data_IF_718251971995
#
_entry.id   IF_718251971995
#
_cell.length_a   1.000
_cell.length_b   1.000
_cell.length_c   1.000
_cell.angle_alpha   90.00
_cell.angle_beta   90.00
_cell.angle_gamma   90.00
#
_symmetry.space_group_name_H-M   'P 1'
#
loop_
_entity.id
_entity.type
_entity.pdbx_description
1 polymer ?
#
# COMPACT_ATOMS: atom_id res chain seq x y z
N UNK A 1 17.33 -6.51 10.99
CA UNK A 1 18.14 -5.49 10.09
C UNK A 1 17.21 -5.13 8.76
N UNK A 2 16.31 -4.44 9.05
CA UNK A 2 15.17 -4.47 8.37
C UNK A 2 15.57 -4.56 6.49
N UNK A 3 14.78 -5.24 5.80
CA UNK A 3 15.41 -5.74 4.46
C UNK A 3 14.58 -4.33 3.42
N UNK A 4 15.10 -4.20 2.17
CA UNK A 4 14.88 -2.96 1.38
C UNK A 4 13.39 -3.39 1.14
N UNK A 5 12.69 -4.50 1.02
CA UNK A 5 11.65 -4.75 1.31
C UNK A 5 10.41 -4.16 2.29
N UNK A 6 10.80 -4.64 3.13
CA UNK A 6 10.38 -4.07 4.44
C UNK A 6 9.95 -2.61 4.47
N UNK A 7 11.24 -1.61 3.99
CA UNK A 7 11.28 0.12 4.12
C UNK A 7 10.16 0.20 2.49
N UNK A 8 10.46 -0.12 1.67
CA UNK A 8 9.01 0.04 0.70
C UNK A 8 7.81 -0.11 1.19
N UNK A 9 7.59 -1.40 1.77
CA UNK A 9 6.45 -1.79 2.66
C UNK A 9 5.94 -0.90 3.53
N UNK A 10 6.34 -0.16 4.41
CA UNK A 10 6.15 1.00 5.58
C UNK A 10 5.82 2.53 4.75
N UNK A 11 6.68 2.85 3.70
CA UNK A 11 6.66 3.73 2.78
C UNK A 11 4.88 3.78 2.15
N UNK A 12 5.00 2.55 2.17
CA UNK A 12 3.33 2.17 0.90
C UNK A 12 2.33 2.27 1.53
N UNK A 13 2.62 1.82 2.71
CA UNK A 13 1.52 1.41 4.33
C UNK A 13 1.33 2.83 4.55
N UNK A 14 1.95 3.63 4.60
CA UNK A 14 1.95 4.87 5.36
C UNK A 14 1.30 6.05 4.60
N UNK A 15 1.96 6.14 2.89
CA UNK A 15 1.33 6.88 2.02
C UNK A 15 0.02 6.31 1.97
N UNK A 16 -0.71 5.19 2.03
CA UNK A 16 -2.05 4.68 2.04
C UNK A 16 -2.46 5.02 3.16
N UNK A 17 -2.23 5.21 4.46
CA UNK A 17 -2.78 5.34 5.57
C UNK A 17 -4.13 6.07 5.59
N UNK A 18 -5.28 5.79 6.69
CA UNK A 18 -6.44 7.19 6.44
C UNK A 18 -6.52 8.57 6.86
N UNK A 19 -4.28 8.64 7.44
CA UNK A 19 -4.24 9.92 8.25
C UNK A 19 -3.93 10.91 6.39
N UNK A 20 -4.09 10.41 5.29
CA UNK A 20 -3.75 11.12 4.08
C UNK A 20 -4.82 11.66 4.10
N UNK A 21 -6.13 10.97 4.04
CA UNK A 21 -7.52 11.23 3.85
C UNK A 21 -8.09 12.11 4.82
N UNK A 22 -7.67 12.09 6.49
CA UNK A 22 -8.20 13.01 6.81
C UNK A 22 -7.56 14.28 7.22
N UNK A 23 -6.35 14.43 6.32
CA UNK A 23 -5.27 15.30 6.29
C UNK A 23 -6.00 16.63 5.38
N UNK A 24 -6.42 15.25 4.24
CA UNK A 24 -6.93 16.43 2.95
C UNK A 24 -8.07 16.90 3.34
N UNK A 25 -8.95 16.28 3.89
CA UNK A 25 -10.33 16.78 4.85
C UNK A 25 -9.87 17.68 5.71
N UNK A 26 -8.74 17.99 6.85
CA UNK A 26 -8.59 19.21 7.50
C UNK A 26 -8.07 20.44 6.46
N UNK A 27 -7.47 20.12 5.77
CA UNK A 27 -6.68 21.28 4.84
C UNK A 27 -8.18 21.78 4.09
N UNK A 28 -9.12 21.30 3.22
CA UNK A 28 -10.06 21.65 2.80
C UNK A 28 -10.84 22.64 3.36
N UNK A 29 -10.94 22.44 5.02
CA UNK A 29 -11.46 23.15 6.20
C UNK A 29 -11.26 23.78 6.02
N UNK A 30 -9.46 24.14 6.42
CA UNK A 30 -8.60 25.63 6.56
C UNK A 30 -8.94 26.24 5.71
N UNK A 31 -8.59 25.96 4.78
CA UNK A 31 -8.53 26.80 3.29
C UNK A 31 -10.04 27.09 3.51
N UNK A 32 -10.97 26.51 3.90
CA UNK A 32 -12.06 27.55 3.62
C UNK A 32 -12.31 28.37 4.53
N UNK A 33 -11.95 28.23 5.53
CA UNK A 33 -12.23 29.11 6.88
C UNK A 33 -11.39 30.66 6.46
N UNK A 34 -9.97 30.28 5.88
CA UNK A 34 -9.10 30.97 5.74
C UNK A 34 -9.71 32.04 4.63
N UNK A 35 -10.08 31.32 3.42
CA UNK A 35 -10.96 32.08 2.36
C UNK A 35 -12.33 32.97 2.80
N UNK A 36 -13.16 32.37 3.93
CA UNK A 36 -13.92 33.12 4.32
C UNK A 36 -13.38 34.21 5.20
N UNK A 37 -12.44 34.19 6.44
CA UNK A 37 -11.59 35.34 6.94
C UNK A 37 -10.88 36.14 5.66
N UNK A 38 -10.57 36.06 4.87
CA UNK A 38 -10.11 37.13 4.21
C UNK A 38 -11.03 37.51 3.06
N UNK A 39 -12.54 37.16 3.25
CA UNK A 39 -13.41 38.14 2.09
C UNK A 39 -13.36 39.54 2.80
N UNK A 40 -13.62 40.61 1.77
CA UNK A 40 -13.67 41.52 1.71
C UNK A 40 -12.29 42.66 2.24
N UNK A 41 -11.26 41.59 2.63
CA UNK A 41 -10.03 42.20 2.24
C UNK A 41 -8.93 41.94 1.03
N UNK A 42 -7.56 42.82 1.13
CA UNK A 42 -6.67 42.62 0.19
C UNK A 42 -6.20 41.40 0.18
N UNK A 43 -6.14 40.20 0.82
CA UNK A 43 -5.93 38.64 0.55
C UNK A 43 -7.12 37.81 0.20
N UNK A 44 -8.10 38.47 -0.46
CA UNK A 44 -9.39 37.86 -0.73
C UNK A 44 -9.07 36.71 -2.46
N UNK A 45 -8.16 37.54 -3.02
CA UNK A 45 -8.13 37.00 -4.06
C UNK A 45 -7.05 35.73 -3.81
N UNK A 46 -5.96 35.82 -2.94
CA UNK A 46 -5.13 35.37 -2.78
C UNK A 46 -5.33 33.69 -2.07
N UNK A 47 -6.36 34.15 -1.01
CA UNK A 47 -6.86 32.89 -0.20
C UNK A 47 -7.67 31.77 -0.94
N UNK A 48 -8.04 32.60 -2.11
CA UNK A 48 -9.04 31.95 -3.66
C UNK A 48 -8.56 31.02 -3.81
N UNK A 49 -6.88 31.45 -4.48
CA UNK A 49 -6.20 30.95 -5.34
C UNK A 49 -5.76 29.62 -4.48
N UNK A 50 -5.32 29.68 -3.24
CA UNK A 50 -4.63 29.36 -1.96
C UNK A 50 -6.40 27.99 -2.38
N UNK A 51 -7.19 28.21 -2.01
CA UNK A 51 -8.48 27.35 -2.00
C UNK A 51 -8.47 26.33 -3.24
N UNK A 52 -8.01 27.17 -4.38
CA UNK A 52 -8.66 26.03 -5.38
C UNK A 52 -7.08 25.57 -5.84
N UNK A 53 -6.06 25.39 -5.34
CA UNK A 53 -5.05 24.70 -5.64
C UNK A 53 -4.97 23.49 -4.38
N UNK A 54 -5.27 23.89 -3.04
CA UNK A 54 -5.01 22.98 -1.90
C UNK A 54 -6.40 21.93 -2.34
N UNK A 55 -7.37 22.57 -2.82
CA UNK A 55 -8.53 21.48 -3.15
C UNK A 55 -7.97 20.43 -4.38
N UNK A 56 -7.31 21.24 -5.38
CA UNK A 56 -6.53 20.05 -6.17
C UNK A 56 -5.52 19.42 -5.85
N UNK A 57 -5.04 19.90 -4.88
CA UNK A 57 -3.45 18.63 -4.31
C UNK A 57 -4.30 17.45 -3.35
N UNK A 58 -5.74 17.82 -3.03
CA UNK A 58 -6.18 16.93 -1.92
C UNK A 58 -6.91 16.22 -2.65
N UNK A 59 -7.53 16.14 -3.81
CA UNK A 59 -8.49 15.66 -5.30
C UNK A 59 -7.15 15.01 -5.65
N UNK A 60 -6.21 15.14 -5.75
CA UNK A 60 -4.93 14.38 -6.33
C UNK A 60 -4.60 13.10 -5.68
N UNK A 61 -4.23 13.34 -3.65
CA UNK A 61 -4.06 12.40 -3.29
C UNK A 61 -5.34 11.46 -2.64
N UNK A 62 -6.26 11.97 -2.76
CA UNK A 62 -7.71 10.72 -2.46
C UNK A 62 -8.00 10.03 -4.17
N UNK A 63 -7.02 10.58 -5.06
CA UNK A 63 -7.64 10.00 -6.53
C UNK A 63 -5.81 8.42 -6.46
N UNK A 64 -5.05 9.11 -5.95
CA UNK A 64 -3.61 8.16 -5.79
C UNK A 64 -3.93 7.26 -5.05
N UNK A 65 -4.76 7.71 -3.44
CA UNK A 65 -5.14 6.69 -2.66
C UNK A 65 -6.21 5.31 -3.01
N UNK A 66 -7.29 6.08 -3.73
CA UNK A 66 -8.08 5.27 -4.13
C UNK A 66 -7.80 4.53 -5.67
N UNK A 67 -6.85 4.95 -6.32
CA UNK A 67 -6.50 3.85 -7.59
C UNK A 67 -5.74 2.90 -7.09
N UNK A 68 -4.67 3.25 -6.11
CA UNK A 68 -3.64 1.65 -5.61
C UNK A 68 -4.46 0.94 -4.42
N UNK A 69 -5.71 1.35 -4.21
CA UNK A 69 -6.48 0.78 -3.47
C UNK A 69 -7.23 -0.15 -4.56
N UNK A 70 -7.36 0.13 -5.92
CA UNK A 70 -7.76 -0.32 -6.58
C UNK A 70 -7.26 -1.07 -7.19
N UNK A 71 -5.85 -1.55 -7.45
CA UNK A 71 -4.89 -1.75 -7.86
C UNK A 71 -4.38 -2.95 -6.55
N UNK A 72 -4.46 -2.63 -5.56
CA UNK A 72 -4.18 -3.82 -4.45
C UNK A 72 -5.32 -4.87 -4.99
N UNK A 73 -6.63 -4.66 -4.99
CA UNK A 73 -7.66 -5.59 -5.51
C UNK A 73 -7.69 -6.54 -5.93
N UNK A 74 -7.48 -5.42 -7.29
CA UNK A 74 -7.36 -6.11 -8.70
C UNK A 74 -6.14 -7.01 -8.92
N UNK A 75 -4.93 -7.13 -8.00
CA UNK A 75 -3.90 -8.14 -7.89
C UNK A 75 -4.52 -9.28 -7.15
N UNK A 76 -5.34 -8.93 -6.07
CA UNK A 76 -5.49 -10.48 -5.28
C UNK A 76 -6.36 -11.02 -5.82
N UNK A 77 -7.39 -10.26 -7.03
CA UNK A 77 -8.19 -11.38 -7.78
C UNK A 77 -7.29 -12.09 -8.77
N UNK A 78 -6.74 -11.33 -9.45
CA UNK A 78 -5.50 -12.27 -10.70
C UNK A 78 -4.60 -13.18 -10.00
N UNK A 79 -4.17 -13.44 -8.82
CA UNK A 79 -3.69 -13.74 -8.00
C UNK A 79 -4.03 -15.18 -8.51
N UNK A 80 -3.01 -16.50 -9.60
CA UNK A 80 -3.27 -17.63 -9.73
C UNK A 80 -3.28 -18.16 -8.35
N UNK A 81 -3.37 -19.36 -8.48
CA UNK A 81 -3.55 -20.56 -7.63
C UNK A 81 -1.82 -21.56 -8.39
N UNK A 82 -0.85 -20.88 -7.49
CA UNK A 82 -0.07 -21.60 -8.23
C UNK A 82 0.48 -23.06 -7.85
N UNK A 83 0.52 -23.55 -9.31
CA UNK A 83 0.52 -24.68 -8.83
C UNK A 83 2.44 -24.87 -9.28
N UNK A 84 3.29 -25.07 -8.19
CA UNK A 84 4.70 -24.58 -8.30
C UNK A 84 5.10 -26.41 -7.80
N UNK A 85 5.60 -26.94 -8.88
CA UNK A 85 6.65 -27.90 -8.85
C UNK A 85 7.46 -28.20 -10.13
N UNK A 86 8.74 -27.34 -9.85
CA UNK A 86 9.86 -27.48 -10.46
C UNK A 86 10.09 -29.19 -10.52
N UNK A 87 10.48 -30.04 -11.13
CA UNK A 87 11.46 -31.47 -11.50
C UNK A 87 13.06 -31.57 -10.58
N UNK A 88 13.21 -30.87 -9.78
CA UNK A 88 14.50 -30.55 -9.10
C UNK A 88 15.05 -30.34 -7.83
N UNK A 89 13.69 -30.46 -7.12
CA UNK A 89 13.59 -30.39 -5.80
C UNK A 89 12.16 -31.03 -4.86
N UNK A 90 12.84 -31.34 -4.03
CA UNK A 90 11.99 -32.69 -3.37
C UNK A 90 10.58 -32.15 -3.01
N UNK A 91 9.32 -32.46 -3.96
CA UNK A 91 8.06 -32.18 -3.62
C UNK A 91 7.98 -31.95 -2.55
N UNK A 92 8.01 -32.79 -1.57
CA UNK A 92 8.25 -32.29 0.04
C UNK A 92 8.59 -31.50 0.64
N UNK A 93 9.71 -30.61 0.55
CA UNK A 93 10.40 -29.76 0.84
C UNK A 93 9.38 -28.58 0.43
N UNK A 94 9.59 -28.31 -0.92
CA UNK A 94 8.15 -27.55 -1.40
C UNK A 94 6.83 -27.54 -0.77
N UNK A 95 6.13 -28.33 -0.62
CA UNK A 95 4.71 -28.61 -0.45
C UNK A 95 4.86 -28.05 0.90
N UNK A 96 5.89 -28.19 1.93
CA UNK A 96 6.16 -28.08 3.47
C UNK A 96 6.35 -26.57 3.52
N UNK A 97 6.95 -25.41 2.80
CA UNK A 97 7.26 -24.32 2.46
C UNK A 97 5.95 -23.57 2.08
N UNK A 98 5.67 -24.28 0.95
CA UNK A 98 4.09 -23.78 0.28
C UNK A 98 3.14 -23.71 1.68
N UNK A 99 3.12 -24.83 1.93
CA UNK A 99 1.87 -25.29 3.16
C UNK A 99 2.58 -23.87 4.72
N UNK A 100 3.00 -23.60 4.44
CA UNK A 100 4.16 -22.89 5.89
C UNK A 100 3.70 -21.10 5.30
N UNK A 101 4.22 -21.13 3.86
CA UNK A 101 3.69 -19.46 3.20
C UNK A 101 2.00 -19.23 3.47
N UNK A 102 1.40 -20.23 3.13
CA UNK A 102 0.15 -20.06 2.93
C UNK A 102 -0.67 -20.53 4.25
N UNK A 103 -0.37 -20.99 5.54
CA UNK A 103 -0.45 -20.96 6.92
C UNK A 103 -0.26 -19.30 7.60
N UNK A 104 1.15 -19.42 7.22
CA UNK A 104 1.52 -17.80 7.42
C UNK A 104 0.79 -16.49 7.24
N UNK A 105 0.00 -17.08 5.89
CA UNK A 105 -0.76 -16.16 4.78
C UNK A 105 -2.75 -16.40 5.47
N UNK A 106 -2.51 -17.36 5.78
CA UNK A 106 -3.77 -17.35 6.62
C UNK A 106 -4.20 -17.38 8.08
N UNK A 107 -2.92 -16.85 8.95
CA UNK A 107 -3.09 -16.87 10.15
C UNK A 107 -2.90 -15.17 10.22
N UNK A 108 -2.67 -14.55 8.94
CA UNK A 108 -2.73 -12.99 9.32
C UNK A 108 -4.60 -12.35 8.92
N UNK A 109 -4.77 -11.74 10.04
CA UNK A 109 -6.31 -11.33 10.44
C UNK A 109 -6.87 -10.21 9.07
N UNK A 110 -6.91 -10.55 7.91
CA UNK A 110 -7.29 -9.48 7.01
C UNK A 110 -7.55 -7.95 7.56
N UNK A 111 -6.78 -7.35 7.45
CA UNK A 111 -6.04 -5.60 7.29
C UNK A 111 -5.75 -5.58 5.97
N UNK A 112 -5.75 -4.35 5.56
CA UNK A 112 -5.06 -3.98 4.66
C UNK A 112 -3.62 -4.27 4.36
N UNK A 113 -2.49 -4.38 5.47
CA UNK A 113 -1.70 -4.70 5.99
C UNK A 113 -1.26 -5.96 5.14
N UNK A 114 -1.46 -6.68 5.21
CA UNK A 114 -2.01 -8.32 4.92
C UNK A 114 -2.27 -8.67 3.38
N UNK A 115 -2.54 -7.97 2.71
CA UNK A 115 -3.02 -7.82 1.36
C UNK A 115 -1.82 -7.24 0.71
N UNK A 116 -1.01 -6.06 1.25
CA UNK A 116 0.21 -6.02 0.93
C UNK A 116 1.07 -6.53 1.39
N UNK A 117 1.69 -6.67 2.17
CA UNK A 117 2.37 -8.10 2.58
C UNK A 117 2.28 -9.44 1.90
N UNK A 118 1.17 -9.92 1.30
CA UNK A 118 1.26 -11.11 1.09
C UNK A 118 1.02 -10.82 -0.52
N UNK A 119 1.47 -9.38 -1.32
CA UNK A 119 1.39 -9.45 -2.30
C UNK A 119 3.46 -8.84 -2.90
N UNK A 120 3.98 -8.81 -1.89
CA UNK A 120 5.15 -8.46 -1.66
C UNK A 120 5.89 -9.93 -1.36
N UNK A 121 5.19 -11.04 -0.36
CA UNK A 121 5.69 -12.24 0.16
C UNK A 121 5.72 -13.00 -0.98
N UNK A 122 4.63 -12.68 -2.04
CA UNK A 122 4.86 -13.33 -3.93
C UNK A 122 5.78 -13.45 -4.03
N UNK A 123 6.79 -12.07 -4.03
CA UNK A 123 7.84 -11.81 -4.64
C UNK A 123 8.77 -12.76 -4.43
N UNK A 124 8.32 -13.32 -3.08
CA UNK A 124 9.56 -13.96 -2.75
C UNK A 124 9.38 -15.79 -3.37
N UNK A 125 10.02 -15.78 -4.25
CA UNK A 125 10.40 -17.28 -4.53
C UNK A 125 10.59 -18.67 -4.02
N UNK A 126 9.76 -19.25 -3.50
CA UNK A 126 10.12 -20.03 -2.82
C UNK A 126 11.80 -21.10 -2.86
N UNK A 127 11.86 -20.81 -4.33
CA UNK A 127 13.13 -21.35 -4.83
C UNK A 127 14.20 -20.47 -4.17
N UNK A 128 14.33 -19.15 -4.50
CA UNK A 128 14.83 -18.72 -3.62
C UNK A 128 15.37 -18.55 -2.25
N UNK A 129 14.12 -18.84 -1.42
CA UNK A 129 14.37 -19.00 -0.15
C UNK A 129 15.23 -20.32 0.37
N UNK A 130 14.63 -21.43 -0.18
CA UNK A 130 15.44 -22.83 -0.67
C UNK A 130 16.50 -22.36 -0.85
N UNK A 131 17.43 -21.82 -1.79
CA UNK A 131 18.33 -21.65 -2.30
C UNK A 131 19.42 -20.51 -1.15
N UNK A 132 19.05 -19.63 -0.37
CA UNK A 132 19.52 -18.98 0.61
C UNK A 132 19.77 -19.82 1.97
N UNK A 133 18.83 -20.60 2.08
CA UNK A 133 18.71 -21.94 3.33
C UNK A 133 19.83 -22.62 3.20
N UNK A 134 20.31 -23.06 1.83
CA UNK A 134 21.85 -23.89 1.26
C UNK A 134 22.86 -23.34 1.55
N UNK A 135 22.83 -21.84 1.62
CA UNK A 135 24.23 -20.87 1.27
C UNK A 135 25.07 -20.55 3.00
N UNK A 136 24.12 -21.19 4.07
CA UNK A 136 24.73 -21.16 5.56
C UNK A 136 24.84 -22.51 5.93
#
# INVERSE_FOLDING_TARGET
MDTQLEKIYSHVDHDLSAEWLDLSTRVRHLVGQIQNKAKGTILAEDAAILAVDASKLCDHVERVHLDVGKLLIELDQQMPEMDFTPSNVDPAEIQRETIQIHRESHEMKANFKDVIKALFMWQDDPMDRVREKKVD
#
